data_IF_248047040074
#
_entry.id   IF_248047040074
#
_cell.length_a   1.000
_cell.length_b   1.000
_cell.length_c   1.000
_cell.angle_alpha   90.00
_cell.angle_beta   90.00
_cell.angle_gamma   90.00
#
_symmetry.space_group_name_H-M   'P 1'
#
loop_
_entity.id
_entity.type
_entity.pdbx_description
1 polymer ?
#
# COMPACT_ATOMS: atom_id res chain seq x y z
N UNK A 1 -17.45 -3.16 -37.66
CA UNK A 1 -16.30 -4.34 -36.84
C UNK A 1 -16.62 -3.49 -35.31
N UNK A 2 -17.68 -4.83 -34.73
CA UNK A 2 -17.40 -4.56 -33.21
C UNK A 2 -16.05 -4.16 -32.41
N UNK A 3 -16.21 -2.87 -32.02
CA UNK A 3 -15.41 -2.68 -30.62
C UNK A 3 -15.03 -4.06 -30.01
N UNK A 4 -13.57 -4.09 -29.68
CA UNK A 4 -13.25 -5.42 -29.24
C UNK A 4 -12.92 -4.90 -27.45
N UNK A 5 -14.35 -5.50 -26.81
CA UNK A 5 -14.31 -5.17 -25.71
C UNK A 5 -13.37 -5.67 -24.29
N UNK A 6 -12.36 -4.51 -24.38
CA UNK A 6 -11.46 -4.94 -23.38
C UNK A 6 -11.88 -4.90 -21.82
N UNK A 7 -11.85 -5.99 -21.03
CA UNK A 7 -11.74 -6.08 -20.01
C UNK A 7 -11.67 -5.41 -19.21
N UNK A 8 -12.46 -4.72 -18.38
CA UNK A 8 -12.12 -4.09 -17.06
C UNK A 8 -11.62 -4.88 -16.02
N UNK A 9 -10.37 -4.95 -15.23
CA UNK A 9 -10.59 -5.90 -14.08
C UNK A 9 -9.70 -4.75 -12.85
N UNK A 10 -10.76 -5.03 -11.82
CA UNK A 10 -10.28 -4.19 -10.31
C UNK A 10 -9.35 -5.06 -9.94
N UNK A 11 -7.86 -4.69 -9.01
CA UNK A 11 -7.29 -5.84 -8.50
C UNK A 11 -7.21 -5.19 -7.33
N UNK A 12 -8.06 -5.65 -6.20
CA UNK A 12 -7.42 -5.18 -4.63
C UNK A 12 -6.43 -5.64 -3.55
N UNK A 13 -5.35 -4.86 -3.46
CA UNK A 13 -4.30 -5.12 -2.95
C UNK A 13 -4.15 -4.86 -1.36
N UNK A 14 -4.47 -5.93 -0.04
CA UNK A 14 -4.68 -5.56 1.52
C UNK A 14 -3.16 -5.34 1.45
N UNK A 15 -2.69 -4.94 2.93
CA UNK A 15 -1.50 -4.09 3.61
C UNK A 15 -0.21 -5.76 3.74
N UNK A 16 -0.61 -6.34 3.45
CA UNK A 16 0.22 -7.31 4.06
C UNK A 16 0.89 -8.20 2.41
N UNK A 17 0.22 -7.60 1.36
CA UNK A 17 0.62 -7.30 -0.07
C UNK A 17 1.66 -6.19 -0.48
N UNK A 18 1.38 -5.34 0.77
CA UNK A 18 2.88 -4.36 0.90
C UNK A 18 2.89 -3.38 2.09
N UNK A 19 3.62 -4.60 2.38
CA UNK A 19 4.72 -4.42 3.69
C UNK A 19 6.20 -4.29 3.66
N UNK A 20 6.80 -5.17 2.20
CA UNK A 20 8.39 -4.45 1.96
C UNK A 20 8.17 -4.99 0.35
N UNK A 21 9.41 -4.25 -0.12
CA UNK A 21 9.66 -4.35 -1.51
C UNK A 21 9.26 -5.94 -2.25
N UNK A 22 9.97 -7.10 -1.08
CA UNK A 22 9.28 -8.05 -1.97
C UNK A 22 8.20 -8.11 -2.46
N UNK A 23 7.12 -7.74 -1.37
CA UNK A 23 5.34 -8.02 -1.55
C UNK A 23 4.98 -6.92 -2.77
N UNK A 24 5.81 -6.01 -2.59
CA UNK A 24 5.55 -5.06 -3.49
C UNK A 24 6.21 -5.72 -5.07
N UNK A 25 7.21 -6.69 -4.90
CA UNK A 25 7.50 -6.58 -6.72
C UNK A 25 6.44 -7.67 -6.77
N UNK A 26 6.21 -8.91 -6.06
CA UNK A 26 4.97 -9.71 -6.10
C UNK A 26 3.74 -8.90 -6.66
N UNK A 27 3.27 -7.93 -6.08
CA UNK A 27 2.12 -7.36 -6.47
C UNK A 27 1.98 -6.99 -7.77
N UNK A 28 3.27 -6.11 -7.81
CA UNK A 28 3.48 -5.82 -9.58
C UNK A 28 3.88 -6.92 -11.00
N UNK A 29 4.21 -8.22 -10.42
CA UNK A 29 4.49 -9.50 -11.09
C UNK A 29 2.60 -9.95 -11.92
N UNK A 30 2.08 -9.67 -10.50
CA UNK A 30 0.29 -10.41 -10.77
C UNK A 30 -0.19 -9.03 -11.52
N UNK A 31 -0.25 -7.54 -11.71
CA UNK A 31 -0.38 -7.05 -11.94
C UNK A 31 -0.20 -6.93 -13.70
N UNK A 32 1.29 -7.14 -13.93
CA UNK A 32 2.13 -7.23 -15.50
C UNK A 32 1.20 -8.45 -15.84
N UNK A 33 1.06 -9.49 -15.50
CA UNK A 33 0.60 -10.36 -16.36
C UNK A 33 -0.73 -10.06 -16.77
N UNK A 34 -1.67 -9.64 -16.30
CA UNK A 34 -2.81 -9.24 -17.00
C UNK A 34 -2.92 -7.66 -17.32
N UNK A 35 -2.04 -7.00 -17.60
CA UNK A 35 -2.32 -5.78 -18.47
C UNK A 35 -2.11 -5.63 -19.89
N UNK A 36 -2.18 -7.10 -20.48
CA UNK A 36 -1.86 -7.08 -21.97
C UNK A 36 -3.28 -7.34 -22.73
N UNK A 37 -4.29 -7.95 -21.67
CA UNK A 37 -5.63 -8.56 -21.84
C UNK A 37 -6.80 -7.96 -21.44
N UNK A 38 -6.43 -6.94 -20.23
CA UNK A 38 -7.34 -5.97 -19.56
C UNK A 38 -7.25 -4.54 -19.48
N UNK A 39 -7.72 -3.32 -19.13
CA UNK A 39 -7.49 -2.13 -18.43
C UNK A 39 -8.02 -2.50 -17.07
N UNK A 40 -6.46 -2.14 -16.22
CA UNK A 40 -6.69 -2.67 -14.84
C UNK A 40 -6.27 -1.21 -14.18
N UNK A 41 -7.58 -1.52 -13.27
CA UNK A 41 -7.59 -0.23 -12.22
C UNK A 41 -6.96 -1.14 -10.57
N UNK A 42 -6.36 -0.37 -10.21
CA UNK A 42 -5.76 -0.80 -8.81
C UNK A 42 -6.57 -0.14 -7.85
N UNK A 43 -6.32 -1.02 -6.33
CA UNK A 43 -6.67 -0.16 -5.13
C UNK A 43 -5.88 -1.01 -4.06
N UNK A 44 -5.23 -0.21 -3.58
CA UNK A 44 -4.36 -0.42 -2.49
C UNK A 44 -4.96 -0.07 -1.23
N UNK A 45 -4.71 -1.05 0.14
CA UNK A 45 -4.60 -0.51 0.99
C UNK A 45 -3.52 0.20 1.53
N UNK A 46 -3.40 0.85 3.00
CA UNK A 46 -1.57 1.11 3.49
C UNK A 46 -1.03 0.27 3.62
N UNK A 47 -0.03 0.58 3.26
CA UNK A 47 1.28 -0.42 3.95
C UNK A 47 0.59 -1.37 5.29
N UNK A 48 1.39 -2.18 4.92
CA UNK A 48 1.24 -3.28 6.27
C UNK A 48 1.61 -2.11 7.87
N UNK A 49 0.46 -2.20 8.70
CA UNK A 49 0.32 -1.55 10.15
C UNK A 49 0.32 -0.44 10.19
N UNK A 50 0.36 0.45 9.35
CA UNK A 50 0.53 2.01 9.17
C UNK A 50 -1.21 2.55 9.44
N UNK A 51 -1.96 1.85 9.26
CA UNK A 51 -3.48 2.12 10.11
C UNK A 51 -3.60 1.98 11.32
N UNK A 52 -3.28 0.56 11.84
CA UNK A 52 -2.68 0.84 13.08
C UNK A 52 -2.24 1.35 14.19
N UNK A 53 -0.90 2.00 13.04
CA UNK A 53 0.26 3.26 13.77
C UNK A 53 -0.91 4.60 13.81
N UNK A 54 -1.68 4.94 12.95
CA UNK A 54 -2.51 6.40 12.84
C UNK A 54 -3.39 5.98 13.60
N UNK A 55 -3.99 4.85 14.22
CA UNK A 55 -4.62 5.01 15.04
C UNK A 55 -4.19 5.05 16.53
N UNK A 56 -2.92 4.64 16.76
CA UNK A 56 -2.83 4.53 18.09
C UNK A 56 -2.07 5.95 18.04
N UNK A 57 -1.31 6.26 16.96
CA UNK A 57 -1.19 8.38 17.07
C UNK A 57 -2.32 9.14 17.39
N UNK A 58 -3.39 9.04 16.81
CA UNK A 58 -4.73 9.80 17.63
C UNK A 58 -5.07 9.55 18.84
N UNK A 59 -4.94 7.85 19.32
CA UNK A 59 -5.44 7.98 20.59
C UNK A 59 -4.35 8.87 21.53
N UNK A 60 -3.04 8.60 21.38
CA UNK A 60 -2.09 9.39 22.15
C UNK A 60 -1.81 10.83 21.87
N UNK A 61 -2.56 11.31 20.53
CA UNK A 61 -2.52 12.58 20.40
C UNK A 61 -3.59 13.55 21.64
N UNK A 62 -4.77 12.79 22.15
CA UNK A 62 -5.82 12.81 23.52
C UNK A 62 -4.45 12.81 24.94
N UNK A 63 -3.32 12.40 24.92
CA UNK A 63 -2.72 12.59 26.21
C UNK A 63 -1.99 13.64 26.16
N UNK A 64 -0.95 14.07 27.12
CA UNK A 64 0.20 15.15 26.82
C UNK A 64 1.32 13.94 26.91
N UNK A 65 1.21 13.29 25.83
CA UNK A 65 2.63 12.11 25.63
C UNK A 65 3.40 13.21 24.74
N UNK A 66 4.89 12.83 24.73
CA UNK A 66 5.99 12.75 23.87
C UNK A 66 5.56 11.61 22.46
N UNK A 67 5.26 10.59 22.77
CA UNK A 67 5.05 9.33 22.04
C UNK A 67 4.51 9.71 20.54
N UNK A 68 4.16 10.45 20.12
CA UNK A 68 3.08 11.10 19.03
C UNK A 68 4.74 11.09 17.80
N UNK A 69 5.34 12.09 17.96
CA UNK A 69 6.88 12.23 17.37
C UNK A 69 7.47 10.84 16.82
N UNK A 70 7.92 9.58 17.63
CA UNK A 70 8.02 8.62 17.39
C UNK A 70 7.60 7.28 16.36
N UNK A 71 5.62 8.00 16.57
CA UNK A 71 4.71 7.22 15.71
C UNK A 71 4.94 7.63 14.21
N UNK A 72 4.99 8.98 14.32
CA UNK A 72 5.35 9.44 13.31
C UNK A 72 6.92 9.65 12.13
N UNK A 73 7.46 9.07 12.84
CA UNK A 73 9.39 8.68 12.16
C UNK A 73 9.06 7.71 11.96
N UNK A 74 8.45 6.60 12.83
CA UNK A 74 8.01 5.29 12.60
C UNK A 74 7.48 5.36 10.67
N UNK A 75 6.39 5.93 10.57
CA UNK A 75 5.68 6.12 9.47
C UNK A 75 6.41 6.06 8.36
N UNK A 76 7.38 7.37 8.71
CA UNK A 76 7.85 8.27 7.70
C UNK A 76 9.04 7.13 7.50
N UNK A 77 9.80 6.08 8.26
CA UNK A 77 10.91 5.42 8.03
C UNK A 77 10.34 4.04 7.51
N UNK A 78 9.18 3.86 7.40
CA UNK A 78 8.76 2.32 7.08
C UNK A 78 8.55 3.09 5.61
N UNK A 79 8.23 4.40 5.34
CA UNK A 79 7.57 4.36 3.58
C UNK A 79 8.98 4.52 2.87
N UNK A 80 10.23 5.23 3.58
CA UNK A 80 11.53 5.50 3.13
C UNK A 80 12.09 3.81 3.19
N UNK A 81 12.21 3.63 3.69
CA UNK A 81 12.78 2.02 3.49
C UNK A 81 12.54 1.29 2.35
N UNK A 82 11.15 1.22 2.14
CA UNK A 82 10.56 0.46 0.85
C UNK A 82 10.43 1.30 -0.32
N UNK A 83 10.74 2.54 -0.19
CA UNK A 83 11.69 3.29 -1.87
C UNK A 83 12.64 3.65 -1.91
N UNK A 84 13.43 3.26 -0.95
CA UNK A 84 14.92 3.13 -0.88
C UNK A 84 15.33 1.46 -1.72
N UNK A 85 14.47 0.71 -1.02
CA UNK A 85 14.90 -0.57 -1.80
C UNK A 85 13.42 -1.04 -2.89
N UNK A 86 12.80 -0.39 -3.64
CA UNK A 86 12.28 -0.84 -4.80
C UNK A 86 13.23 -0.17 -6.16
#
# INVERSE_FOLDING_TARGET
MASEKTDLLVMKFGGSCLQDAKSFKKSLDIIKSHIINAKIVVVTSAIKGITDNLINFYEKSCEEASECDYILENVYNVHKDIIDDI
#
